data_IF_603430469729
#
_entry.id   IF_603430469729
#
_cell.length_a   1.000
_cell.length_b   1.000
_cell.length_c   1.000
_cell.angle_alpha   90.00
_cell.angle_beta   90.00
_cell.angle_gamma   90.00
#
_symmetry.space_group_name_H-M   'P 1'
#
loop_
_entity.id
_entity.type
_entity.pdbx_description
1 polymer ?
#
# COMPACT_ATOMS: atom_id res chain seq x y z
N UNK A 1 18.62 10.75 10.03
CA UNK A 1 17.63 10.72 8.77
C UNK A 1 16.63 9.67 8.70
N UNK A 2 15.22 9.82 8.64
CA UNK A 2 14.37 9.30 8.58
C UNK A 2 14.47 8.05 7.42
N UNK A 3 14.22 6.83 7.35
CA UNK A 3 14.54 5.88 5.98
C UNK A 3 13.77 6.41 5.43
N UNK A 4 14.23 6.46 3.91
CA UNK A 4 12.89 6.16 2.66
C UNK A 4 11.80 5.26 3.29
N UNK A 5 10.16 5.42 2.76
CA UNK A 5 9.39 4.70 3.44
C UNK A 5 9.24 3.32 2.35
N UNK A 6 9.82 3.53 0.61
CA UNK A 6 10.08 2.45 0.11
C UNK A 6 11.34 1.52 0.75
N UNK A 7 11.93 1.83 1.67
CA UNK A 7 13.12 1.41 1.66
C UNK A 7 12.85 0.43 3.76
N UNK A 8 11.81 1.23 4.30
CA UNK A 8 11.32 0.38 4.97
C UNK A 8 10.39 -0.68 4.77
N UNK A 9 9.78 -0.26 3.55
CA UNK A 9 8.42 -1.42 2.99
C UNK A 9 9.42 -2.87 3.12
N UNK A 10 10.89 -2.67 1.91
CA UNK A 10 11.79 -3.49 1.31
C UNK A 10 12.01 -4.65 3.02
N UNK A 11 12.64 -3.79 4.29
CA UNK A 11 13.04 -4.50 5.08
C UNK A 11 11.92 -5.53 5.68
N UNK A 12 10.68 -5.05 5.83
CA UNK A 12 9.29 -5.91 5.77
C UNK A 12 8.67 -7.00 4.61
N UNK A 13 9.92 -6.88 3.83
CA UNK A 13 9.74 -7.52 2.51
C UNK A 13 8.40 -7.74 1.96
N UNK A 14 7.71 -6.07 1.70
CA UNK A 14 7.25 -5.33 0.97
C UNK A 14 7.86 -4.65 -0.26
N UNK A 15 7.06 -4.95 -1.06
CA UNK A 15 7.45 -4.33 -2.41
C UNK A 15 7.35 -2.51 -2.44
N UNK A 16 8.50 -1.93 -2.80
CA UNK A 16 8.67 -0.38 -2.56
C UNK A 16 7.61 0.40 -3.18
N UNK A 17 6.83 -0.05 -4.21
CA UNK A 17 5.56 0.86 -4.69
C UNK A 17 4.13 0.56 -4.87
N UNK A 18 3.75 -0.54 -3.69
CA UNK A 18 2.45 0.06 -2.90
C UNK A 18 1.99 1.27 -2.70
N UNK A 19 2.93 2.43 -2.74
CA UNK A 19 2.56 3.29 -2.46
C UNK A 19 2.45 4.85 -3.67
N UNK A 20 2.03 4.96 -3.62
CA UNK A 20 2.18 6.66 -4.51
C UNK A 20 3.71 7.29 -4.03
N UNK A 21 4.01 7.89 -5.23
CA UNK A 21 5.87 8.36 -5.17
C UNK A 21 5.39 9.67 -4.20
N UNK A 22 3.91 10.03 -3.94
CA UNK A 22 3.93 11.43 -3.29
C UNK A 22 3.53 11.26 -2.03
N UNK A 23 3.58 9.59 -1.23
CA UNK A 23 3.93 9.15 -0.25
C UNK A 23 5.28 9.79 0.55
N UNK A 24 5.30 10.96 0.66
CA UNK A 24 7.15 10.78 0.95
C UNK A 24 6.82 11.45 3.09
N UNK A 25 5.70 11.08 3.78
CA UNK A 25 5.61 11.36 4.90
C UNK A 25 4.95 10.09 5.49
N UNK A 26 5.89 9.49 6.62
CA UNK A 26 5.22 8.85 7.50
C UNK A 26 5.61 8.66 8.83
N UNK A 27 4.72 8.13 9.79
CA UNK A 27 5.27 7.66 11.29
C UNK A 27 5.75 6.75 11.03
N UNK A 28 6.47 5.93 11.95
CA UNK A 28 6.64 4.20 12.07
C UNK A 28 7.03 4.02 13.32
N UNK A 29 6.17 3.27 14.23
CA UNK A 29 6.59 3.35 15.64
C UNK A 29 6.89 1.67 15.62
N UNK A 30 7.94 1.55 16.28
CA UNK A 30 9.23 0.36 16.18
C UNK A 30 8.52 -0.73 17.10
N UNK A 31 8.23 -0.39 18.24
CA UNK A 31 7.57 -1.21 19.27
C UNK A 31 6.44 -1.83 18.92
N UNK A 32 5.34 -0.99 18.47
CA UNK A 32 4.39 -1.07 17.49
C UNK A 32 4.19 -1.72 16.24
N UNK A 33 5.25 -1.85 15.86
CA UNK A 33 4.79 -1.93 14.12
C UNK A 33 4.01 -0.95 14.05
N UNK A 34 3.21 -0.25 13.79
CA UNK A 34 2.51 0.82 13.84
C UNK A 34 3.04 1.72 12.72
N UNK A 35 2.16 1.52 11.09
CA UNK A 35 2.37 2.50 10.24
C UNK A 35 2.03 3.64 9.98
N UNK A 36 1.97 4.61 10.02
CA UNK A 36 0.80 5.62 9.54
C UNK A 36 1.71 6.71 7.89
N UNK A 37 1.32 6.55 7.03
CA UNK A 37 1.77 7.60 5.67
C UNK A 37 0.36 8.75 5.53
N UNK A 38 1.59 9.70 5.32
CA UNK A 38 0.37 10.99 4.99
C UNK A 38 0.38 11.00 3.48
N UNK A 39 -0.09 11.01 2.70
CA UNK A 39 -0.51 11.18 1.24
C UNK A 39 -0.96 12.60 1.73
N UNK A 40 -0.40 14.16 0.39
CA UNK A 40 -0.98 14.92 0.52
C UNK A 40 -2.56 15.41 -0.42
N UNK A 41 -2.85 14.13 -1.08
CA UNK A 41 -4.44 14.04 -1.06
C UNK A 41 -4.89 12.98 -1.84
N UNK A 42 -6.40 12.77 -2.08
CA UNK A 42 -6.66 11.50 -2.16
C UNK A 42 -6.53 11.06 -3.72
N UNK A 43 -5.83 9.85 -3.84
CA UNK A 43 -5.36 9.60 -5.07
C UNK A 43 -5.80 8.28 -5.53
N UNK A 44 -5.65 8.04 -6.94
CA UNK A 44 -5.40 6.51 -7.54
C UNK A 44 -4.23 6.00 -8.20
N UNK A 45 -3.72 4.96 -7.99
CA UNK A 45 -2.26 4.33 -8.41
C UNK A 45 -2.77 3.50 -9.38
N UNK A 46 -2.43 3.36 -10.91
CA UNK A 46 -2.48 1.92 -11.63
C UNK A 46 -1.41 1.53 -12.12
N UNK A 47 -1.19 -0.15 -11.64
CA UNK A 47 -0.46 -0.97 -11.35
C UNK A 47 -0.46 -1.74 -12.87
N UNK A 48 0.80 -2.12 -13.38
CA UNK A 48 1.05 -2.98 -14.59
C UNK A 48 0.35 -3.96 -14.65
N UNK A 49 -0.24 -4.85 -13.96
CA UNK A 49 -1.29 -5.71 -13.74
C UNK A 49 -3.16 -4.67 -14.14
N UNK A 50 -2.83 -3.95 -14.45
CA UNK A 50 -3.76 -3.59 -14.48
C UNK A 50 -5.32 -2.76 -13.77
N UNK A 51 -4.27 -3.13 -12.18
CA UNK A 51 -5.09 -3.35 -10.83
C UNK A 51 -5.14 -1.86 -11.00
N UNK A 52 -6.16 -1.30 -9.97
CA UNK A 52 -5.68 0.28 -9.21
C UNK A 52 -6.27 0.33 -7.84
N UNK A 53 -5.36 0.65 -7.06
CA UNK A 53 -5.21 1.36 -5.87
C UNK A 53 -5.81 2.57 -5.31
N UNK A 54 -7.18 3.14 -4.35
CA UNK A 54 -7.42 4.31 -4.07
C UNK A 54 -6.81 4.17 -2.75
N UNK A 55 -5.90 5.88 -2.60
CA UNK A 55 -5.59 6.09 -1.18
C UNK A 55 -5.99 7.33 -0.45
N UNK A 56 -6.09 7.21 1.03
CA UNK A 56 -6.89 8.44 1.42
C UNK A 56 -5.50 9.21 1.56
N UNK A 57 -5.77 10.37 2.32
CA UNK A 57 -4.65 11.61 2.88
C UNK A 57 -3.81 10.67 3.59
N UNK A 58 -4.66 9.80 4.61
CA UNK A 58 -3.96 8.85 6.03
C UNK A 58 -4.27 7.27 5.42
N UNK A 59 -3.06 6.87 5.04
CA UNK A 59 -3.01 5.67 5.46
C UNK A 59 -2.69 4.79 6.79
N UNK A 60 -3.33 3.56 7.57
CA UNK A 60 -2.46 3.26 8.94
C UNK A 60 -2.73 2.09 8.39
N UNK A 61 -2.18 1.23 9.45
CA UNK A 61 -1.84 -0.51 9.27
C UNK A 61 -0.52 -1.06 10.70
N UNK A 62 -0.17 -2.05 10.25
CA UNK A 62 1.24 -2.33 11.05
C UNK A 62 1.73 -3.72 9.88
N UNK A 63 3.05 -2.93 10.36
CA UNK A 63 4.00 -3.80 9.30
C UNK A 63 4.16 -5.59 10.07
N UNK A 64 4.53 -6.49 9.49
CA UNK A 64 4.84 -7.76 10.18
C UNK A 64 5.44 -8.06 8.98
N UNK A 65 6.25 -8.97 9.03
CA UNK A 65 7.38 -9.47 8.21
C UNK A 65 7.03 -10.43 7.33
N UNK A 66 6.75 -9.51 5.98
CA UNK A 66 6.39 -9.90 4.34
C UNK A 66 4.63 -9.61 4.65
N UNK A 67 4.17 -8.66 5.68
CA UNK A 67 2.55 -8.30 5.80
C UNK A 67 2.42 -6.94 6.01
N UNK A 68 1.74 -6.32 5.56
CA UNK A 68 0.76 -4.76 5.97
C UNK A 68 -0.65 -5.21 6.76
N UNK A 69 -1.11 -5.84 7.84
CA UNK A 69 -2.28 -5.91 8.41
C UNK A 69 -3.29 -4.69 8.80
N UNK A 70 -4.68 -4.56 9.08
CA UNK A 70 -5.25 -3.64 9.64
C UNK A 70 -4.88 -2.65 9.19
N UNK A 71 -5.07 -2.56 7.81
CA UNK A 71 -5.04 -1.52 6.82
C UNK A 71 -5.97 -0.58 6.69
N UNK A 72 -6.18 0.86 6.75
CA UNK A 72 -7.31 1.28 6.45
C UNK A 72 -6.97 2.57 5.96
N UNK A 73 -7.66 3.26 4.92
CA UNK A 73 -7.39 4.13 4.18
C UNK A 73 -6.84 3.44 2.79
N UNK A 74 -6.92 2.39 2.40
CA UNK A 74 -6.41 1.59 0.80
C UNK A 74 -7.98 1.02 0.38
N UNK A 75 -8.25 1.33 -1.25
CA UNK A 75 -9.01 0.56 -1.79
C UNK A 75 -8.48 -0.03 -3.03
N UNK A 76 -9.04 -0.83 -3.42
CA UNK A 76 -9.13 -1.37 -4.70
C UNK A 76 -9.83 -1.61 -5.67
N UNK A 77 -10.08 -1.34 -6.78
CA UNK A 77 -11.16 -1.32 -7.66
C UNK A 77 -11.25 -2.89 -8.59
N UNK A 78 -12.34 -2.97 -8.33
CA UNK A 78 -12.68 -4.70 -9.65
C UNK A 78 -14.27 -4.05 -9.84
N UNK A 79 -15.30 -4.70 -9.54
CA UNK A 79 -16.40 -3.51 -10.21
C UNK A 79 -16.83 -2.84 -9.13
N UNK A 80 -16.83 -2.83 -7.93
CA UNK A 80 -16.87 -1.78 -7.19
C UNK A 80 -15.53 -1.58 -6.23
N UNK A 81 -15.42 -0.46 -5.20
CA UNK A 81 -14.25 -0.14 -4.20
C UNK A 81 -14.38 -0.40 -3.49
N UNK A 82 -13.52 -1.72 -2.70
CA UNK A 82 -13.37 -2.80 -2.18
C UNK A 82 -12.24 -2.33 -1.11
N UNK A 83 -12.32 -1.82 -0.15
CA UNK A 83 -11.27 -1.70 1.17
C UNK A 83 -10.63 -2.75 1.50
N UNK A 84 -9.22 -2.42 1.11
CA UNK A 84 -8.20 -3.51 1.40
C UNK A 84 -7.77 -3.58 2.72
N UNK A 85 -7.85 -4.09 3.77
CA UNK A 85 -7.52 -5.18 5.11
C UNK A 85 -6.22 -5.52 5.25
N UNK A 86 -5.25 -6.21 4.18
CA UNK A 86 -4.29 -6.92 4.61
C UNK A 86 -3.62 -6.76 3.09
N UNK A 87 -1.90 -6.80 2.89
CA UNK A 87 -1.39 -7.17 1.95
C UNK A 87 -0.26 -8.08 2.31
N UNK A 88 -0.35 -9.38 1.80
CA UNK A 88 0.81 -10.09 2.03
C UNK A 88 1.71 -10.19 1.12
N UNK A 89 3.29 -10.24 1.25
CA UNK A 89 4.03 -10.89 0.22
C UNK A 89 4.33 -12.25 0.59
N UNK A 90 4.60 -13.24 -0.54
CA UNK A 90 4.75 -14.22 -0.63
C UNK A 90 5.68 -14.53 -1.80
N UNK A 91 6.95 -14.26 -1.84
CA UNK A 91 7.94 -14.70 -2.30
C UNK A 91 7.45 -13.98 -4.07
N UNK A 92 6.68 -14.43 -5.17
CA UNK A 92 7.16 -13.60 -6.55
C UNK A 92 5.32 -13.17 -6.30
N UNK A 93 4.36 -13.49 -5.36
CA UNK A 93 3.17 -13.21 -5.28
C UNK A 93 2.94 -12.58 -3.80
N UNK A 94 1.61 -11.35 -4.28
CA UNK A 94 1.18 -10.27 -3.10
C UNK A 94 -0.50 -10.92 -2.93
N UNK A 95 -0.66 -11.13 -1.81
CA UNK A 95 -2.15 -11.20 -1.57
C UNK A 95 -2.40 -10.10 -0.73
N UNK A 96 -3.89 -9.32 -1.91
CA UNK A 96 -4.90 -8.68 -0.69
C UNK A 96 -5.65 -9.17 -0.56
N UNK A 97 -6.50 -8.51 0.46
CA UNK A 97 -7.55 -9.19 1.32
C UNK A 97 -8.66 -7.90 1.71
N UNK A 98 -9.58 -8.13 0.86
CA UNK A 98 -10.65 -7.36 0.48
C UNK A 98 -11.86 -7.98 0.72
N UNK A 99 -12.30 -8.54 2.27
CA UNK A 99 -13.27 -9.74 2.20
C UNK A 99 -12.74 -10.93 1.57
N UNK A 100 -12.55 -11.36 0.26
CA UNK A 100 -11.30 -12.44 -0.09
C UNK A 100 -10.18 -11.75 -0.09
N UNK A 101 -9.01 -12.69 -0.32
CA UNK A 101 -7.79 -12.84 -0.84
C UNK A 101 -7.41 -13.01 -2.33
N UNK A 102 -7.43 -11.94 -2.67
CA UNK A 102 -6.88 -11.90 -4.17
C UNK A 102 -5.37 -11.97 -4.21
N UNK A 103 -5.40 -12.58 -5.48
CA UNK A 103 -3.47 -12.83 -5.50
C UNK A 103 -3.53 -12.07 -7.04
N UNK A 104 -2.26 -11.74 -6.76
CA UNK A 104 -1.32 -10.42 -7.77
C UNK A 104 0.21 -10.40 -8.26
N UNK A 105 0.68 -10.37 -9.66
CA UNK A 105 2.24 -10.48 -9.39
C UNK A 105 3.24 -9.37 -8.49
N UNK A 106 4.46 -9.98 -7.48
CA UNK A 106 4.28 -8.70 -6.92
C UNK A 106 5.31 -7.70 -7.57
N UNK A 107 5.47 -8.44 -9.17
CA UNK A 107 6.65 -7.15 -9.83
C UNK A 107 5.90 -6.49 -10.12
N UNK A 108 4.61 -6.05 -10.34
CA UNK A 108 3.32 -5.46 -10.73
C UNK A 108 3.98 -3.72 -9.58
N UNK A 109 4.17 -4.41 -8.79
CA UNK A 109 4.30 -2.99 -7.62
C UNK A 109 5.45 -2.69 -7.01
N UNK A 110 6.68 -3.12 -7.62
CA UNK A 110 8.26 -3.01 -7.38
C UNK A 110 8.35 -1.21 -7.77
N UNK A 111 7.57 -0.81 -8.73
CA UNK A 111 8.21 0.57 -9.55
C UNK A 111 6.94 1.38 -8.73
N UNK A 112 7.70 2.61 -8.01
CA UNK A 112 7.46 3.58 -7.95
C UNK A 112 6.55 4.25 -9.34
N UNK A 113 5.06 4.91 -8.71
CA UNK A 113 4.35 5.06 -9.83
C UNK A 113 3.54 6.62 -8.94
N UNK A 114 3.06 7.83 -9.81
CA UNK A 114 2.39 8.77 -9.60
C UNK A 114 1.07 8.75 -9.04
N UNK A 115 0.71 9.06 -7.99
CA UNK A 115 -0.67 9.26 -8.16
C UNK A 115 -1.49 10.17 -9.16
N UNK A 116 -2.71 9.65 -9.42
CA UNK A 116 -3.84 10.57 -10.20
C UNK A 116 -4.84 11.26 -9.21
N UNK A 117 -4.83 12.49 -8.60
CA UNK A 117 -5.54 13.15 -7.64
C UNK A 117 -7.05 13.21 -7.60
N UNK A 118 -8.24 13.01 -7.03
CA UNK A 118 -9.29 12.02 -7.31
C UNK A 118 -9.55 13.40 -5.61
N UNK A 119 -11.17 13.58 -6.31
CA UNK A 119 -11.98 14.32 -5.15
C UNK A 119 -12.43 13.65 -4.32
N UNK A 120 -12.98 12.08 -4.08
CA UNK A 120 -13.63 11.07 -3.37
C UNK A 120 -13.06 10.25 -3.32
N UNK A 121 -12.76 9.51 -2.10
CA UNK A 121 -12.17 8.26 -1.56
C UNK A 121 -13.22 7.33 -1.64
#
# INVERSE_FOLDING_TARGET
>A
MQTPLPDLLKQYDLPAGIFPRDATNYEFNEETKKLTVFIPSICEVGYRDKSILRFSTTVTGYLEKGKFVDIVGIKTKFMLWLKVTTIASEGAKLHFTVGMRKTRDRAAYEVLRDGITVDKF
#
